data_IF_449417465821
#
_entry.id   IF_449417465821
#
_cell.length_a   1.000
_cell.length_b   1.000
_cell.length_c   1.000
_cell.angle_alpha   90.00
_cell.angle_beta   90.00
_cell.angle_gamma   90.00
#
_symmetry.space_group_name_H-M   'P 1'
#
loop_
_entity.id
_entity.type
_entity.pdbx_description
1 polymer ?
#
# COMPACT_ATOMS: atom_id res chain seq x y z
N UNK A 1 -4.27 -98.77 -32.18
CA UNK A 1 -4.12 -97.23 -31.89
C UNK A 1 -3.09 -96.68 -32.84
N UNK A 2 -3.62 -95.82 -33.30
CA UNK A 2 -2.63 -94.75 -33.79
C UNK A 2 -2.93 -93.09 -32.96
N UNK A 3 -1.86 -93.06 -32.67
CA UNK A 3 -2.01 -92.01 -31.76
C UNK A 3 -1.49 -90.80 -32.87
N UNK A 4 -2.55 -89.75 -32.81
CA UNK A 4 -2.36 -88.09 -33.58
C UNK A 4 -1.15 -87.67 -33.34
N UNK A 5 -0.11 -87.74 -33.73
CA UNK A 5 1.34 -86.96 -33.86
C UNK A 5 1.27 -85.86 -34.79
N UNK A 6 0.42 -85.87 -35.31
CA UNK A 6 0.74 -84.63 -36.40
C UNK A 6 -0.03 -83.41 -36.15
N UNK A 7 -0.28 -83.11 -34.92
CA UNK A 7 -1.46 -82.12 -34.49
C UNK A 7 0.01 -81.16 -33.42
N UNK A 8 0.65 -82.34 -32.37
CA UNK A 8 1.13 -81.59 -31.17
C UNK A 8 2.91 -81.01 -31.80
N UNK A 9 3.21 -81.35 -33.39
CA UNK A 9 4.54 -80.96 -33.58
C UNK A 9 4.36 -79.33 -33.67
N UNK A 10 3.31 -79.38 -34.41
CA UNK A 10 2.88 -77.72 -34.67
C UNK A 10 2.90 -76.73 -34.04
N UNK A 11 2.28 -77.29 -32.68
CA UNK A 11 2.04 -76.46 -31.12
C UNK A 11 3.08 -75.21 -31.13
N UNK A 12 4.61 -75.91 -30.73
CA UNK A 12 5.65 -75.32 -30.25
C UNK A 12 5.82 -74.33 -31.43
N UNK A 13 5.95 -74.77 -32.58
CA UNK A 13 6.85 -73.52 -33.67
C UNK A 13 5.50 -72.28 -33.44
N UNK A 14 4.39 -72.53 -33.41
CA UNK A 14 3.58 -71.51 -33.56
C UNK A 14 3.62 -70.16 -31.95
N UNK A 15 4.11 -71.42 -31.01
CA UNK A 15 4.54 -70.04 -29.66
C UNK A 15 5.64 -69.36 -30.20
N UNK A 16 7.19 -70.15 -30.55
CA UNK A 16 7.77 -69.59 -30.89
C UNK A 16 7.76 -68.69 -31.84
N UNK A 17 7.30 -68.16 -32.83
CA UNK A 17 6.75 -67.22 -33.53
C UNK A 17 6.28 -66.51 -32.78
N UNK A 18 4.89 -66.84 -31.99
CA UNK A 18 4.59 -65.51 -31.57
C UNK A 18 5.79 -65.03 -30.15
N UNK A 19 5.87 -65.33 -29.61
CA UNK A 19 7.36 -65.30 -29.00
C UNK A 19 8.46 -64.08 -29.74
N UNK A 20 8.79 -64.85 -30.61
CA UNK A 20 9.56 -63.70 -31.71
C UNK A 20 8.80 -62.65 -32.37
N UNK A 21 7.97 -62.46 -32.73
CA UNK A 21 7.13 -61.54 -32.82
C UNK A 21 6.95 -60.41 -31.67
N UNK A 22 6.60 -60.75 -30.46
CA UNK A 22 6.51 -60.15 -29.36
C UNK A 22 8.26 -59.36 -29.25
N UNK A 23 8.98 -60.54 -28.99
CA UNK A 23 10.32 -59.54 -29.28
C UNK A 23 11.16 -58.16 -29.67
N UNK A 24 10.07 -58.98 -31.20
CA UNK A 24 10.27 -58.23 -32.39
C UNK A 24 10.07 -56.75 -32.06
N UNK A 25 8.04 -56.68 -31.11
CA UNK A 25 7.24 -55.68 -31.04
C UNK A 25 8.20 -54.83 -30.03
N UNK A 26 8.47 -55.45 -29.39
CA UNK A 26 8.76 -54.72 -28.12
C UNK A 26 10.29 -54.31 -28.13
N UNK A 27 11.53 -54.88 -29.06
CA UNK A 27 12.30 -54.54 -29.19
C UNK A 27 12.62 -52.40 -30.16
N UNK A 28 11.71 -53.36 -31.08
CA UNK A 28 11.17 -52.09 -31.92
C UNK A 28 10.55 -50.82 -31.48
N UNK A 29 9.90 -51.78 -30.15
CA UNK A 29 9.43 -50.17 -29.39
C UNK A 29 10.20 -49.81 -28.40
N UNK A 30 10.95 -50.64 -28.02
CA UNK A 30 11.79 -50.07 -26.98
C UNK A 30 13.05 -48.92 -28.25
N UNK A 31 13.63 -49.25 -29.25
CA UNK A 31 14.40 -48.98 -29.49
C UNK A 31 14.01 -47.49 -30.37
N UNK A 32 12.81 -47.54 -30.98
CA UNK A 32 12.19 -46.11 -31.57
C UNK A 32 12.04 -45.13 -30.00
N UNK A 33 10.97 -45.35 -29.36
CA UNK A 33 10.90 -44.69 -27.81
C UNK A 33 12.46 -43.95 -27.53
N UNK A 34 13.79 -44.79 -27.69
CA UNK A 34 14.42 -44.39 -26.59
C UNK A 34 15.26 -43.51 -27.46
N UNK A 35 15.51 -44.11 -28.89
CA UNK A 35 16.30 -43.17 -29.85
C UNK A 35 14.69 -41.87 -30.27
N UNK A 36 13.66 -41.24 -29.82
CA UNK A 36 13.17 -40.51 -29.87
C UNK A 36 13.11 -39.73 -28.76
N UNK A 37 13.95 -39.74 -27.86
CA UNK A 37 13.97 -39.37 -26.51
C UNK A 37 15.83 -38.47 -26.92
N UNK A 38 16.10 -39.28 -27.70
CA UNK A 38 17.69 -38.55 -28.15
C UNK A 38 17.57 -37.59 -29.51
N UNK A 39 16.34 -37.50 -29.95
CA UNK A 39 16.34 -36.55 -30.48
C UNK A 39 16.21 -34.90 -30.33
N UNK A 40 16.82 -34.36 -31.02
CA UNK A 40 16.28 -32.32 -30.53
C UNK A 40 15.01 -32.03 -29.88
N UNK A 41 14.00 -32.75 -30.88
CA UNK A 41 12.67 -32.51 -30.75
C UNK A 41 12.07 -33.50 -29.52
N UNK A 42 12.66 -34.31 -28.96
CA UNK A 42 12.43 -35.33 -28.34
C UNK A 42 12.42 -34.73 -27.04
N UNK A 43 14.20 -34.45 -26.73
CA UNK A 43 14.12 -33.28 -25.79
C UNK A 43 13.26 -32.02 -25.86
N UNK A 44 13.18 -30.96 -26.82
CA UNK A 44 12.30 -29.89 -25.83
C UNK A 44 10.95 -30.67 -25.65
N UNK A 45 10.28 -31.97 -25.89
CA UNK A 45 9.00 -32.41 -25.78
C UNK A 45 9.30 -32.07 -24.27
N UNK A 46 10.34 -32.72 -23.79
CA UNK A 46 10.16 -32.85 -22.25
C UNK A 46 10.55 -31.35 -22.00
N UNK A 47 11.43 -30.72 -22.53
CA UNK A 47 11.61 -29.17 -21.80
C UNK A 47 9.84 -28.55 -21.54
N UNK A 48 9.55 -28.54 -22.88
CA UNK A 48 8.05 -28.00 -22.88
C UNK A 48 7.31 -28.80 -21.56
N UNK A 49 6.89 -30.29 -21.25
CA UNK A 49 5.88 -30.42 -20.40
C UNK A 49 6.78 -30.20 -18.87
N UNK A 50 8.20 -30.29 -18.90
CA UNK A 50 8.67 -29.57 -17.69
C UNK A 50 8.38 -28.26 -17.08
N UNK A 51 8.63 -27.27 -17.96
CA UNK A 51 7.77 -26.35 -18.04
C UNK A 51 6.12 -25.91 -17.17
N UNK A 52 5.53 -26.94 -18.41
CA UNK A 52 4.07 -26.57 -17.84
C UNK A 52 4.09 -27.02 -16.48
N UNK A 53 4.86 -28.56 -15.94
CA UNK A 53 4.24 -29.16 -14.90
C UNK A 53 5.01 -28.09 -13.70
N UNK A 54 6.06 -27.55 -13.99
CA UNK A 54 6.89 -26.44 -12.71
C UNK A 54 5.58 -25.37 -12.70
N UNK A 55 4.89 -24.87 -13.68
CA UNK A 55 3.46 -23.46 -14.04
C UNK A 55 2.17 -23.97 -13.01
N UNK A 56 2.20 -25.18 -13.53
CA UNK A 56 0.99 -25.95 -12.86
C UNK A 56 1.08 -26.08 -11.15
N UNK A 57 2.47 -25.77 -10.59
CA UNK A 57 1.99 -25.66 -9.30
C UNK A 57 1.66 -24.41 -8.86
N UNK A 58 1.24 -23.41 -9.44
CA UNK A 58 0.83 -22.01 -9.09
C UNK A 58 -0.79 -22.24 -9.34
N UNK A 59 -1.15 -23.40 -9.30
CA UNK A 59 -2.62 -23.86 -9.03
C UNK A 59 -3.02 -23.82 -7.46
N UNK A 60 -1.77 -24.18 -6.87
CA UNK A 60 -1.83 -24.38 -5.08
C UNK A 60 -1.76 -23.57 -4.69
N UNK A 61 -1.11 -21.83 -5.05
CA UNK A 61 -1.62 -20.94 -4.74
C UNK A 61 -2.57 -19.61 -4.88
N UNK A 62 -3.45 -20.58 -5.67
CA UNK A 62 -5.17 -19.78 -5.79
C UNK A 62 -5.51 -20.18 -4.26
N UNK A 63 -6.11 -18.75 -3.53
CA UNK A 63 -7.38 -19.13 -2.43
C UNK A 63 -8.69 -18.51 -3.15
N UNK A 64 -9.55 -18.73 -3.72
CA UNK A 64 -11.16 -18.21 -4.06
C UNK A 64 -10.68 -17.06 -5.00
N UNK A 65 -11.06 -16.15 -4.85
CA UNK A 65 -10.45 -14.85 -5.80
C UNK A 65 -9.34 -14.33 -5.88
N UNK A 66 -8.45 -14.48 -5.39
CA UNK A 66 -7.15 -14.42 -4.62
C UNK A 66 -6.39 -15.00 -4.59
N UNK A 67 -4.99 -14.99 -3.71
CA UNK A 67 -4.01 -15.63 -4.31
C UNK A 67 -3.89 -15.92 -2.19
N UNK A 68 -3.30 -17.23 -1.91
CA UNK A 68 -2.35 -17.55 -0.57
C UNK A 68 -0.98 -16.73 -0.59
N UNK A 69 -0.92 -15.88 0.25
CA UNK A 69 0.70 -15.02 0.25
C UNK A 69 1.59 -16.10 0.81
N UNK A 70 0.92 -16.84 1.82
CA UNK A 70 1.96 -17.34 2.62
C UNK A 70 2.72 -18.89 2.00
N UNK A 71 1.41 -19.31 1.13
CA UNK A 71 2.09 -20.81 0.29
C UNK A 71 2.78 -20.06 -0.99
N UNK A 72 2.29 -18.69 -1.59
CA UNK A 72 2.69 -18.17 -2.92
C UNK A 72 4.69 -18.09 -2.26
N UNK A 73 5.02 -17.38 -1.34
CA UNK A 73 6.56 -17.39 -0.46
C UNK A 73 6.67 -18.54 -0.67
N UNK A 74 6.32 -20.03 -0.60
CA UNK A 74 7.09 -21.05 -0.08
C UNK A 74 6.91 -21.51 -1.59
N UNK A 75 5.95 -21.62 -1.92
CA UNK A 75 6.05 -22.46 -3.49
C UNK A 75 6.39 -21.89 -4.46
N UNK A 76 6.36 -20.61 -4.34
CA UNK A 76 7.10 -19.90 -5.64
C UNK A 76 8.85 -19.62 -6.08
N UNK A 77 9.67 -19.91 -4.80
CA UNK A 77 11.19 -20.63 -4.93
C UNK A 77 11.41 -21.67 -5.25
N UNK A 78 10.43 -22.38 -5.51
CA UNK A 78 10.69 -23.87 -5.91
C UNK A 78 10.40 -24.26 -7.06
N UNK A 79 9.33 -23.71 -7.69
CA UNK A 79 8.93 -22.92 -9.24
C UNK A 79 10.12 -22.38 -9.80
N UNK A 80 10.55 -21.07 -9.23
CA UNK A 80 11.59 -20.69 -9.63
C UNK A 80 13.08 -21.62 -9.97
N UNK A 81 13.55 -22.33 -8.87
CA UNK A 81 14.66 -23.41 -8.77
C UNK A 81 14.26 -24.30 -10.54
N UNK A 82 12.96 -24.47 -10.67
CA UNK A 82 12.82 -25.48 -11.47
C UNK A 82 13.01 -25.36 -12.59
N UNK A 83 12.62 -23.87 -12.91
CA UNK A 83 12.25 -23.19 -14.49
C UNK A 83 13.76 -22.60 -14.79
N UNK A 84 14.97 -22.63 -13.31
CA UNK A 84 16.24 -22.30 -13.61
C UNK A 84 17.11 -23.69 -14.27
N UNK A 85 16.64 -24.96 -13.49
CA UNK A 85 17.31 -25.79 -13.95
C UNK A 85 16.75 -26.13 -15.60
N UNK A 86 15.84 -26.05 -15.84
CA UNK A 86 15.43 -26.41 -17.46
C UNK A 86 16.00 -25.70 -18.72
N UNK A 87 15.68 -23.93 -17.74
CA UNK A 87 16.72 -22.76 -18.97
C UNK A 87 18.36 -23.31 -18.82
N UNK A 88 18.77 -23.97 -17.94
CA UNK A 88 20.20 -24.56 -18.03
C UNK A 88 20.31 -25.07 -18.76
N UNK A 89 19.27 -26.55 -18.65
CA UNK A 89 19.32 -27.95 -19.80
C UNK A 89 18.83 -26.85 -21.38
N UNK A 90 18.42 -25.73 -21.81
CA UNK A 90 17.72 -25.51 -22.97
C UNK A 90 19.21 -24.54 -23.27
N UNK A 91 20.01 -24.20 -22.35
CA UNK A 91 21.03 -22.96 -22.90
C UNK A 91 22.32 -24.47 -23.21
N UNK A 92 22.49 -25.56 -22.79
CA UNK A 92 23.06 -26.79 -23.36
C UNK A 92 22.72 -27.31 -24.94
N UNK A 93 21.45 -27.02 -25.28
CA UNK A 93 21.27 -27.34 -27.18
C UNK A 93 21.82 -26.98 -28.47
N UNK A 94 22.15 -27.31 -29.04
CA UNK A 94 22.60 -27.78 -30.11
C UNK A 94 21.90 -27.91 -31.36
N UNK A 95 20.56 -26.64 -31.61
CA UNK A 95 19.65 -26.75 -32.75
C UNK A 95 20.19 -26.63 -33.59
N UNK A 96 19.94 -27.86 -34.89
CA UNK A 96 20.04 -27.43 -36.21
C UNK A 96 19.20 -25.96 -37.22
N UNK A 97 19.37 -25.77 -37.90
CA UNK A 97 19.23 -24.37 -38.17
C UNK A 97 17.81 -23.62 -38.04
N UNK A 98 16.87 -24.74 -38.30
CA UNK A 98 15.25 -24.77 -38.43
C UNK A 98 14.73 -24.92 -37.02
N UNK A 99 15.63 -24.89 -36.24
CA UNK A 99 15.23 -24.77 -34.78
C UNK A 99 16.00 -23.41 -33.96
N UNK A 100 16.78 -22.79 -34.11
CA UNK A 100 17.49 -21.96 -33.73
C UNK A 100 16.23 -20.86 -33.52
N UNK A 101 15.57 -20.39 -33.90
CA UNK A 101 14.07 -19.43 -33.30
C UNK A 101 13.35 -20.13 -32.30
N UNK A 102 13.13 -21.04 -32.39
CA UNK A 102 12.21 -21.54 -31.82
C UNK A 102 13.12 -21.98 -30.27
N UNK A 103 14.13 -22.24 -30.19
CA UNK A 103 14.79 -22.59 -29.31
C UNK A 103 15.46 -21.56 -28.41
N UNK A 104 15.64 -20.03 -29.08
CA UNK A 104 15.94 -19.09 -28.44
C UNK A 104 14.91 -18.48 -28.02
N UNK A 105 13.34 -18.45 -28.62
CA UNK A 105 12.15 -18.06 -28.14
C UNK A 105 11.78 -18.76 -26.53
N UNK A 106 11.79 -20.06 -26.56
CA UNK A 106 11.44 -20.65 -25.57
C UNK A 106 12.87 -20.21 -24.41
N UNK A 107 13.76 -20.21 -24.63
CA UNK A 107 14.77 -19.77 -23.72
C UNK A 107 14.45 -18.22 -23.41
N UNK A 108 14.01 -17.52 -24.05
CA UNK A 108 13.54 -15.82 -23.44
C UNK A 108 12.64 -16.22 -22.48
N UNK A 109 11.31 -17.08 -23.43
CA UNK A 109 9.96 -17.48 -22.53
C UNK A 109 10.39 -17.85 -21.00
N UNK A 110 11.10 -18.73 -20.65
CA UNK A 110 11.56 -19.25 -19.64
C UNK A 110 12.20 -18.33 -18.27
N UNK A 111 13.34 -17.30 -19.58
CA UNK A 111 13.76 -16.29 -18.53
C UNK A 111 12.74 -15.34 -17.94
N UNK A 112 12.26 -14.87 -18.65
CA UNK A 112 11.23 -13.78 -18.22
C UNK A 112 10.05 -14.90 -17.34
N UNK A 113 9.63 -15.75 -17.27
CA UNK A 113 8.92 -16.62 -16.19
C UNK A 113 9.58 -17.00 -15.28
N UNK A 114 10.94 -17.05 -15.65
CA UNK A 114 11.90 -16.86 -13.75
C UNK A 114 11.50 -15.13 -13.21
N UNK A 115 12.13 -14.20 -14.16
CA UNK A 115 11.73 -13.19 -13.67
C UNK A 115 10.39 -12.16 -12.95
N UNK A 116 9.22 -12.89 -13.65
CA UNK A 116 8.23 -12.98 -13.21
C UNK A 116 7.81 -13.84 -12.03
N UNK A 117 8.04 -14.62 -11.72
CA UNK A 117 7.93 -15.30 -10.63
C UNK A 117 8.77 -14.58 -9.51
N UNK A 118 9.97 -14.27 -9.37
CA UNK A 118 11.18 -13.64 -8.64
C UNK A 118 10.75 -12.28 -8.52
N UNK A 119 9.71 -11.41 -9.21
CA UNK A 119 9.32 -10.45 -9.13
C UNK A 119 7.95 -9.88 -8.26
N UNK A 120 7.22 -11.10 -8.80
CA UNK A 120 6.45 -11.94 -7.85
C UNK A 120 6.78 -12.03 -6.48
N UNK A 121 7.77 -12.51 -5.94
CA UNK A 121 8.16 -13.07 -4.91
C UNK A 121 8.31 -12.18 -4.00
N UNK A 122 9.38 -11.00 -4.18
CA UNK A 122 9.88 -9.58 -4.16
C UNK A 122 8.67 -9.22 -3.73
N UNK A 123 7.32 -8.58 -4.10
CA UNK A 123 6.40 -7.89 -3.73
C UNK A 123 5.64 -8.32 -3.04
N UNK A 124 5.53 -9.57 -2.79
CA UNK A 124 4.32 -10.58 -2.40
C UNK A 124 5.71 -9.96 -0.36
N UNK A 125 6.89 -9.97 -0.52
CA UNK A 125 7.74 -10.41 0.37
C UNK A 125 7.77 -8.60 1.21
N UNK A 126 7.81 -7.56 0.51
CA UNK A 126 7.77 -6.48 0.90
C UNK A 126 6.35 -5.70 0.23
N UNK A 127 5.22 -6.13 1.00
CA UNK A 127 4.40 -5.25 -0.34
C UNK A 127 3.77 -3.71 0.14
N UNK A 128 4.94 -3.47 1.19
CA UNK A 128 4.97 -1.67 1.24
C UNK A 128 6.29 -1.02 1.09
N UNK A 129 7.05 -1.53 -0.01
CA UNK A 129 8.24 -1.04 -0.84
C UNK A 129 7.85 -0.05 -1.42
N UNK A 130 8.56 1.48 -1.32
CA UNK A 130 8.42 2.32 -1.70
C UNK A 130 8.23 2.71 -3.03
N UNK A 131 8.83 1.19 -4.15
CA UNK A 131 9.19 1.01 -5.26
C UNK A 131 8.28 -0.02 -5.87
N UNK A 132 7.41 -0.41 -5.00
CA UNK A 132 5.85 -1.14 -5.09
C UNK A 132 5.19 -1.35 -6.54
N UNK A 133 5.38 0.67 -6.91
CA UNK A 133 4.84 0.51 -7.95
C UNK A 133 5.34 0.48 -9.76
N UNK A 134 6.51 0.57 -9.35
CA UNK A 134 8.02 0.17 -10.56
C UNK A 134 8.11 -1.73 -10.51
N UNK A 135 8.25 -2.07 -9.32
CA UNK A 135 7.93 -3.63 -9.10
C UNK A 135 6.81 -4.48 -9.97
N UNK A 136 5.41 -3.41 -9.81
CA UNK A 136 4.68 -4.01 -10.49
C UNK A 136 4.66 -3.79 -11.92
N UNK A 137 4.89 -2.96 -12.52
CA UNK A 137 5.43 -2.61 -13.98
C UNK A 137 6.02 -3.66 -14.61
N UNK A 138 7.01 -3.59 -14.13
CA UNK A 138 8.14 -4.51 -14.12
C UNK A 138 7.65 -6.15 -13.96
N UNK A 139 6.81 -6.51 -13.31
CA UNK A 139 5.70 -7.61 -13.11
C UNK A 139 4.95 -7.91 -14.21
N UNK A 140 4.33 -7.08 -15.10
CA UNK A 140 3.33 -6.63 -16.55
C UNK A 140 4.27 -6.78 -17.54
N UNK A 141 5.65 -6.59 -17.26
CA UNK A 141 6.68 -6.54 -18.79
C UNK A 141 7.09 -7.74 -18.61
N UNK A 142 7.70 -8.10 -17.56
CA UNK A 142 7.80 -9.92 -17.86
C UNK A 142 6.56 -10.90 -18.32
N UNK A 143 5.63 -10.67 -17.68
CA UNK A 143 4.70 -11.48 -18.12
C UNK A 143 4.38 -11.23 -19.76
N UNK A 144 4.30 -10.38 -20.32
CA UNK A 144 4.09 -9.79 -21.65
C UNK A 144 4.94 -10.04 -22.16
N UNK A 145 6.32 -10.03 -21.99
CA UNK A 145 7.65 -11.04 -22.73
C UNK A 145 7.34 -12.19 -22.88
N UNK A 146 7.09 -12.93 -21.65
CA UNK A 146 6.99 -14.55 -21.23
C UNK A 146 6.13 -14.80 -22.19
N UNK A 147 4.44 -14.64 -22.22
CA UNK A 147 3.50 -15.16 -23.18
C UNK A 147 4.03 -14.32 -24.45
N UNK A 148 4.50 -13.31 -25.09
CA UNK A 148 5.09 -12.97 -26.01
C UNK A 148 5.84 -14.54 -26.90
N UNK A 149 7.06 -14.29 -26.33
CA UNK A 149 8.19 -15.75 -26.92
C UNK A 149 7.41 -17.14 -26.68
N UNK A 150 6.62 -17.39 -25.69
CA UNK A 150 5.75 -18.70 -25.85
C UNK A 150 5.30 -19.05 -27.06
N UNK A 151 4.18 -17.50 -27.23
CA UNK A 151 3.30 -17.69 -28.75
C UNK A 151 4.42 -17.60 -29.83
N UNK A 152 5.67 -17.16 -30.17
CA UNK A 152 6.54 -16.99 -30.94
C UNK A 152 7.02 -18.50 -31.08
N UNK A 153 7.26 -19.61 -30.40
CA UNK A 153 7.93 -20.45 -30.08
C UNK A 153 6.94 -21.77 -30.54
N UNK A 154 6.96 -21.65 -31.52
CA UNK A 154 5.96 -22.37 -32.45
C UNK A 154 6.53 -22.99 -34.01
N UNK A 155 6.82 -24.51 -33.62
CA UNK A 155 7.30 -25.12 -35.01
C UNK A 155 7.39 -26.24 -35.14
N UNK A 156 6.39 -26.84 -36.32
CA UNK A 156 5.91 -28.40 -36.23
C UNK A 156 4.76 -28.54 -35.52
N UNK A 157 4.70 -29.36 -34.45
CA UNK A 157 4.21 -30.18 -33.22
C UNK A 157 4.57 -29.41 -31.87
N UNK A 158 5.69 -28.89 -31.97
CA UNK A 158 6.29 -27.95 -30.32
C UNK A 158 5.46 -26.76 -29.85
N UNK A 159 5.14 -26.71 -29.18
CA UNK A 159 4.83 -25.10 -28.63
C UNK A 159 4.10 -25.06 -27.16
N UNK A 160 5.02 -23.63 -26.61
CA UNK A 160 5.11 -23.87 -25.25
C UNK A 160 3.65 -22.57 -25.07
N UNK A 161 2.72 -23.55 -23.86
CA UNK A 161 1.47 -22.45 -23.61
C UNK A 161 1.69 -22.59 -21.63
N UNK A 162 1.19 -21.49 -21.32
CA UNK A 162 0.95 -21.67 -19.85
C UNK A 162 -0.08 -22.58 -19.60
N UNK A 163 -0.11 -22.87 -18.40
CA UNK A 163 -1.42 -23.96 -17.63
C UNK A 163 -2.91 -22.75 -17.91
N UNK A 164 -3.67 -23.10 -17.66
CA UNK A 164 -5.07 -22.27 -17.18
C UNK A 164 -5.14 -21.55 -16.11
N UNK A 165 -4.46 -22.88 -14.92
CA UNK A 165 -4.64 -22.09 -13.48
C UNK A 165 -3.33 -20.80 -13.36
N UNK A 166 -2.48 -21.17 -13.64
CA UNK A 166 -1.33 -20.27 -13.82
C UNK A 166 -1.46 -19.22 -14.80
N UNK A 167 -2.68 -18.68 -15.33
CA UNK A 167 -3.08 -17.71 -15.88
C UNK A 167 -3.88 -17.29 -14.90
N UNK A 168 -5.02 -17.50 -14.20
CA UNK A 168 -5.62 -17.69 -13.06
C UNK A 168 -4.93 -17.20 -11.76
N UNK A 169 -4.06 -17.77 -11.51
CA UNK A 169 -3.10 -17.27 -10.35
C UNK A 169 -2.38 -16.15 -10.58
N UNK A 170 -1.73 -15.75 -12.08
CA UNK A 170 -1.25 -14.83 -12.44
C UNK A 170 -2.32 -13.53 -12.63
N UNK A 171 -3.48 -13.69 -12.88
CA UNK A 171 -4.96 -12.39 -12.57
C UNK A 171 -5.13 -12.27 -11.31
N UNK A 172 -5.16 -13.10 -10.52
CA UNK A 172 -5.38 -13.18 -9.18
C UNK A 172 -4.35 -12.10 -8.39
N UNK A 173 -2.99 -12.32 -8.62
CA UNK A 173 -1.57 -12.14 -8.33
C UNK A 173 -1.85 -10.42 -8.23
N UNK A 174 -2.10 -10.35 -9.82
CA UNK A 174 -1.86 -8.69 -10.08
C UNK A 174 -2.75 -7.82 -9.34
N UNK A 175 -4.35 -8.80 -9.35
CA UNK A 175 -5.54 -7.80 -8.62
C UNK A 175 -5.04 -7.84 -6.82
N UNK A 176 -4.31 -7.88 -6.50
CA UNK A 176 -3.83 -8.21 -5.46
C UNK A 176 -2.84 -7.58 -5.38
N UNK A 177 -1.75 -7.17 -5.96
CA UNK A 177 -0.53 -6.42 -5.67
C UNK A 177 -0.99 -5.20 -5.61
N UNK A 178 -2.50 -4.71 -6.74
CA UNK A 178 -2.65 -3.36 -7.68
C UNK A 178 -3.40 -2.67 -6.52
N UNK A 179 -4.33 -3.71 -5.53
CA UNK A 179 -4.56 -3.18 -4.13
C UNK A 179 -4.15 -2.76 -3.50
N UNK A 180 -2.99 -3.37 -2.83
CA UNK A 180 -1.89 -3.04 -1.84
C UNK A 180 -1.01 -1.64 -2.36
N UNK A 181 -0.84 -1.11 -3.85
CA UNK A 181 -0.41 -0.15 -3.99
C UNK A 181 -1.39 0.87 -4.07
N UNK A 182 -3.06 0.52 -3.97
CA UNK A 182 -3.76 1.54 -3.34
C UNK A 182 -3.76 1.83 -1.93
N UNK A 183 -4.02 0.84 -1.29
CA UNK A 183 -3.87 0.66 0.05
C UNK A 183 -2.76 2.07 0.37
N UNK A 184 -1.44 1.64 -0.31
CA UNK A 184 -0.53 2.34 0.50
C UNK A 184 -0.53 3.68 -0.24
N UNK A 185 -0.82 3.81 -1.06
CA UNK A 185 -1.42 5.66 -1.72
C UNK A 185 -2.02 5.98 -0.76
N UNK A 186 -3.30 5.40 -0.05
CA UNK A 186 -4.60 5.75 0.21
C UNK A 186 -3.78 6.52 1.76
N UNK A 187 -3.21 5.65 2.65
CA UNK A 187 -2.49 5.57 3.63
C UNK A 187 -1.46 6.70 3.44
N UNK A 188 -0.59 7.09 2.71
CA UNK A 188 -0.08 8.33 2.49
C UNK A 188 -0.79 9.42 2.01
N UNK A 189 -1.62 9.54 1.55
CA UNK A 189 -2.78 10.68 1.21
C UNK A 189 -2.77 11.11 2.71
N UNK A 190 -3.66 10.01 3.13
CA UNK A 190 -4.42 10.31 4.84
C UNK A 190 -3.10 10.63 5.98
N UNK A 191 -1.99 10.41 5.85
CA UNK A 191 -0.74 10.35 6.66
C UNK A 191 -0.24 11.76 6.48
N UNK A 192 -0.15 12.29 5.17
CA UNK A 192 0.36 13.59 4.85
C UNK A 192 -0.72 14.97 4.89
N UNK A 193 -2.36 14.36 5.45
CA UNK A 193 -3.56 15.56 5.93
C UNK A 193 -3.66 15.42 6.86
N UNK A 194 -2.90 14.89 7.53
CA UNK A 194 -2.93 14.34 8.43
C UNK A 194 -2.00 15.55 9.51
N UNK A 195 -0.78 15.34 8.93
CA UNK A 195 0.39 15.80 9.23
C UNK A 195 0.10 17.50 8.87
N UNK A 196 -0.42 17.85 7.52
CA UNK A 196 -0.80 19.40 7.59
C UNK A 196 -1.36 19.79 8.16
N UNK A 197 -2.41 19.39 8.48
CA UNK A 197 -3.41 19.76 9.61
C UNK A 197 -2.51 19.87 11.21
N UNK A 198 -2.21 19.32 11.55
CA UNK A 198 -1.42 19.13 12.95
C UNK A 198 0.20 20.71 12.47
N UNK A 199 0.75 20.92 11.37
CA UNK A 199 1.40 21.60 11.60
C UNK A 199 0.43 22.97 11.58
N UNK A 200 -0.18 22.69 10.62
CA UNK A 200 -0.96 24.38 10.70
C UNK A 200 -1.95 24.82 12.07
N UNK A 201 -2.24 23.88 12.63
CA UNK A 201 -2.91 24.13 13.90
C UNK A 201 -1.88 24.09 14.91
N UNK A 202 -0.64 23.38 15.35
CA UNK A 202 0.31 23.64 16.30
C UNK A 202 0.67 25.71 15.90
N UNK A 203 0.57 25.80 14.64
CA UNK A 203 1.38 27.61 14.60
C UNK A 203 0.08 28.25 14.79
N UNK A 204 -1.10 27.92 14.83
CA UNK A 204 -2.75 29.12 15.18
C UNK A 204 -2.21 28.52 16.81
N UNK A 205 -2.40 27.63 17.46
CA UNK A 205 -2.58 27.28 18.67
C UNK A 205 -1.35 28.32 19.72
N UNK A 206 -0.14 28.12 19.05
CA UNK A 206 1.13 29.09 18.77
C UNK A 206 0.57 30.52 19.64
N UNK A 207 0.12 31.00 18.07
CA UNK A 207 -0.53 32.56 17.94
C UNK A 207 -1.52 32.91 18.97
N UNK A 208 -2.45 31.77 19.50
CA UNK A 208 -3.30 31.59 20.10
C UNK A 208 -2.70 32.10 21.65
N UNK A 209 -1.94 31.50 21.82
CA UNK A 209 -1.56 31.22 23.21
C UNK A 209 -0.56 32.77 23.54
N UNK A 210 0.25 32.96 22.31
CA UNK A 210 0.74 34.73 22.81
C UNK A 210 -0.50 35.31 22.87
N UNK A 211 -1.82 35.83 22.66
CA UNK A 211 -2.88 36.60 22.71
C UNK A 211 -3.67 36.11 24.01
N UNK A 212 -3.62 35.08 24.01
CA UNK A 212 -4.26 34.15 25.42
C UNK A 212 -4.05 34.76 26.84
N UNK A 213 -4.51 36.43 27.14
CA UNK A 213 -3.84 36.63 28.15
C UNK A 213 -4.84 37.23 28.86
N UNK A 214 -4.37 37.15 30.23
CA UNK A 214 -4.88 38.12 31.44
C UNK A 214 -4.44 38.99 31.79
N UNK A 215 -5.55 40.10 31.24
CA UNK A 215 -5.56 41.50 31.93
C UNK A 215 -5.47 42.17 32.98
N UNK A 216 -5.39 41.58 34.26
CA UNK A 216 -6.26 41.31 35.32
C UNK A 216 -4.72 42.37 36.01
N UNK A 217 -3.68 41.66 36.11
CA UNK A 217 -2.41 42.13 36.82
C UNK A 217 -1.84 43.59 35.98
N UNK A 218 -2.06 43.87 34.56
CA UNK A 218 -1.61 45.20 34.29
C UNK A 218 -2.69 46.45 34.18
N UNK A 219 -4.33 45.47 34.01
CA UNK A 219 -5.13 46.59 34.65
C UNK A 219 -4.99 46.96 36.04
N UNK A 220 -4.62 46.56 37.11
CA UNK A 220 -4.20 46.39 38.47
C UNK A 220 -3.45 47.88 38.30
N UNK A 221 -2.11 47.42 37.88
CA UNK A 221 -0.71 48.63 37.48
C UNK A 221 -0.73 49.88 37.40
N UNK A 222 -2.40 49.71 36.51
CA UNK A 222 -2.22 50.87 35.33
C UNK A 222 -2.92 51.58 36.54
N UNK A 223 -3.98 51.12 37.37
CA UNK A 223 -4.86 51.94 38.88
C UNK A 223 -3.86 52.40 39.48
N UNK A 224 -3.07 51.67 40.18
CA UNK A 224 -2.33 51.44 41.16
C UNK A 224 -1.06 52.79 40.84
N UNK A 225 -0.50 53.18 39.66
CA UNK A 225 0.23 53.87 39.00
C UNK A 225 -0.20 55.07 38.77
N UNK A 226 -1.41 55.55 38.50
CA UNK A 226 -2.24 56.69 37.83
C UNK A 226 -2.02 56.46 36.56
N UNK A 227 -1.84 55.41 35.57
CA UNK A 227 -0.93 55.89 34.18
C UNK A 227 -2.35 55.70 32.91
N UNK A 228 -2.49 56.21 32.08
CA UNK A 228 -3.24 56.24 30.85
C UNK A 228 -3.28 54.98 30.57
N UNK A 229 -4.42 54.46 30.44
CA UNK A 229 -5.04 53.06 29.84
C UNK A 229 -5.22 52.75 28.18
N UNK A 230 -4.32 53.81 27.69
CA UNK A 230 -4.13 53.74 25.95
C UNK A 230 -3.07 52.55 25.51
N UNK A 231 -2.26 52.14 26.83
CA UNK A 231 -1.45 51.58 26.25
C UNK A 231 -2.03 49.72 26.44
N UNK A 232 -2.97 49.76 27.42
CA UNK A 232 -3.82 48.55 27.59
C UNK A 232 -4.63 48.72 26.56
N UNK A 233 -5.43 49.23 26.25
CA UNK A 233 -6.24 49.69 24.96
C UNK A 233 -5.98 49.18 23.72
N UNK A 234 -4.46 49.62 23.44
CA UNK A 234 -3.84 49.40 22.34
C UNK A 234 -3.39 48.29 21.94
N UNK A 235 -3.14 47.33 23.53
CA UNK A 235 -2.65 46.15 23.35
C UNK A 235 -3.97 45.24 22.99
N UNK A 236 -5.08 45.21 23.89
CA UNK A 236 -6.47 45.08 23.32
C UNK A 236 -7.00 45.07 22.31
N UNK A 237 -6.74 46.05 21.73
CA UNK A 237 -7.55 46.16 20.11
C UNK A 237 -5.86 45.00 19.01
N UNK A 238 -4.98 45.88 19.49
CA UNK A 238 -3.89 44.94 18.94
C UNK A 238 -4.08 43.44 18.74
N UNK A 239 -4.52 42.62 19.94
CA UNK A 239 -5.03 41.24 20.37
C UNK A 239 -6.74 40.92 19.71
N UNK A 240 -7.35 41.78 19.41
CA UNK A 240 -8.71 41.56 18.55
C UNK A 240 -7.88 41.39 17.18
N UNK A 241 -7.31 42.56 16.60
CA UNK A 241 -6.68 42.12 15.53
C UNK A 241 -6.49 41.06 14.66
N UNK A 242 -5.24 40.58 15.78
CA UNK A 242 -4.49 38.99 15.56
C UNK A 242 -5.81 37.96 15.71
N UNK A 243 -7.08 38.18 16.54
CA UNK A 243 -7.74 36.82 16.79
C UNK A 243 -8.82 36.84 15.35
N UNK A 244 -8.77 38.15 14.61
CA UNK A 244 -9.28 37.97 13.06
C UNK A 244 -8.66 37.95 12.54
N UNK A 245 -7.58 37.88 12.11
CA UNK A 245 -6.09 36.86 11.41
C UNK A 245 -6.37 35.44 11.47
N UNK A 246 -6.12 35.44 12.72
CA UNK A 246 -6.20 33.74 13.50
C UNK A 246 -7.28 32.94 13.04
N UNK A 247 -8.44 33.55 13.10
CA UNK A 247 -9.51 33.03 13.15
C UNK A 247 -9.97 32.48 11.11
N UNK A 248 -9.72 33.85 10.44
CA UNK A 248 -9.66 33.49 8.86
C UNK A 248 -8.58 32.79 8.77
N UNK A 249 -6.93 32.09 9.45
CA UNK A 249 -6.38 31.19 9.13
C UNK A 249 -7.08 30.10 9.42
N UNK A 250 -7.97 29.84 10.73
CA UNK A 250 -8.73 28.41 11.45
C UNK A 250 -9.67 28.01 10.70
N UNK A 251 -10.31 29.01 9.92
CA UNK A 251 -11.62 28.70 8.85
C UNK A 251 -10.91 28.14 7.47
N UNK A 252 -9.47 28.55 7.25
CA UNK A 252 -9.05 27.90 5.79
C UNK A 252 -8.85 26.91 5.85
N UNK A 253 -8.57 25.48 6.95
CA UNK A 253 -7.63 24.47 7.38
C UNK A 253 -8.51 23.37 6.75
N UNK A 254 -8.31 22.51 5.96
CA UNK A 254 -9.01 21.49 5.49
C UNK A 254 -8.59 20.59 6.60
N UNK A 255 -9.99 19.90 7.07
CA UNK A 255 -10.07 18.84 8.20
C UNK A 255 -10.29 17.08 7.62
N UNK A 256 -9.02 16.96 8.25
CA UNK A 256 -8.83 15.57 7.83
C UNK A 256 -10.28 14.20 9.19
N UNK A 257 -9.63 13.57 8.38
CA UNK A 257 -10.68 12.08 9.01
C UNK A 257 -10.32 12.36 10.92
N UNK A 258 -11.09 12.06 11.21
CA UNK A 258 -11.03 12.02 13.09
C UNK A 258 -10.64 13.33 13.58
N UNK A 259 -10.25 14.29 12.92
CA UNK A 259 -9.64 16.09 13.65
C UNK A 259 -10.70 16.88 13.84
N UNK A 260 -12.11 16.13 13.32
CA UNK A 260 -13.39 17.25 13.42
C UNK A 260 -13.70 17.66 15.23
N UNK A 261 -12.99 16.81 16.13
CA UNK A 261 -13.34 17.19 17.38
C UNK A 261 -12.57 18.09 17.62
N UNK A 262 -11.31 18.03 17.29
CA UNK A 262 -9.98 18.78 17.78
C UNK A 262 -10.36 20.46 17.34
N UNK A 263 -10.69 20.32 15.99
CA UNK A 263 -11.31 21.53 15.25
C UNK A 263 -12.33 22.13 16.18
N UNK A 264 -13.62 21.28 16.39
CA UNK A 264 -14.24 22.21 16.95
C UNK A 264 -14.54 22.79 18.33
N UNK A 265 -13.45 21.80 19.40
CA UNK A 265 -13.65 22.32 20.22
C UNK A 265 -12.47 23.55 20.39
N UNK A 266 -11.64 23.91 19.45
CA UNK A 266 -10.71 25.06 19.30
C UNK A 266 -11.31 26.04 18.44
N UNK A 267 -12.59 25.68 18.08
CA UNK A 267 -13.52 26.78 17.12
C UNK A 267 -14.02 27.55 18.53
N UNK A 268 -14.36 26.48 19.72
CA UNK A 268 -15.24 27.12 20.67
C UNK A 268 -14.25 28.04 21.72
N UNK A 269 -13.24 27.83 21.83
CA UNK A 269 -11.34 28.91 22.17
C UNK A 269 -11.96 29.76 21.53
N UNK A 270 -11.47 29.89 20.24
CA UNK A 270 -11.68 31.29 19.34
C UNK A 270 -12.52 32.35 19.49
N UNK A 271 -13.94 31.19 19.97
CA UNK A 271 -15.30 32.03 20.28
C UNK A 271 -15.44 32.77 21.72
N UNK A 272 -15.30 32.07 22.60
CA UNK A 272 -14.85 32.33 23.99
C UNK A 272 -13.75 33.52 24.13
N UNK A 273 -12.27 33.57 23.46
CA UNK A 273 -11.77 34.53 23.59
C UNK A 273 -12.18 35.87 23.27
N UNK A 274 -12.85 35.43 21.80
CA UNK A 274 -14.03 36.78 21.18
C UNK A 274 -14.59 37.31 22.07
N UNK A 275 -15.58 36.49 22.76
CA UNK A 275 -16.35 36.82 23.74
C UNK A 275 -15.76 37.98 25.02
N UNK A 276 -14.90 37.03 25.75
CA UNK A 276 -13.81 37.50 26.69
C UNK A 276 -13.54 39.25 26.26
N UNK A 277 -12.31 39.05 25.30
CA UNK A 277 -11.56 40.17 24.89
C UNK A 277 -12.56 41.41 24.07
N UNK A 278 -13.34 41.30 23.76
CA UNK A 278 -14.64 42.29 24.00
C UNK A 278 -15.05 42.85 25.09
N UNK A 279 -15.47 42.17 25.40
CA UNK A 279 -16.44 42.51 27.11
C UNK A 279 -14.99 43.09 28.25
N UNK A 280 -13.94 42.53 28.04
CA UNK A 280 -12.91 43.12 28.85
C UNK A 280 -12.65 44.94 28.07
N UNK A 281 -12.66 44.61 26.57
CA UNK A 281 -12.48 46.30 25.56
C UNK A 281 -13.76 47.41 26.13
N UNK A 282 -14.25 46.73 26.15
CA UNK A 282 -15.60 47.93 27.00
C UNK A 282 -15.79 47.85 28.44
N UNK A 283 -14.95 47.29 29.59
CA UNK A 283 -14.52 47.50 30.28
C UNK A 283 -13.89 48.44 30.47
N UNK A 284 -12.89 48.16 30.21
CA UNK A 284 -11.39 48.85 30.62
C UNK A 284 -11.60 50.49 29.89
N UNK A 285 -12.60 50.40 28.58
CA UNK A 285 -13.14 51.72 28.16
C UNK A 285 -13.55 52.78 29.17
N UNK A 286 -14.75 51.73 29.44
CA UNK A 286 -15.83 52.38 30.20
C UNK A 286 -15.12 53.08 31.90
N UNK A 287 -13.95 52.33 32.09
CA UNK A 287 -13.52 52.75 33.45
C UNK A 287 -12.74 54.01 33.03
N UNK A 288 -11.94 54.20 32.07
CA UNK A 288 -10.97 54.76 31.35
C UNK A 288 -11.57 56.60 31.66
N UNK A 289 -13.25 55.94 31.22
CA UNK A 289 -14.25 57.16 30.83
C UNK A 289 -14.49 57.85 32.23
N UNK A 290 -14.80 56.17 33.43
CA UNK A 290 -15.47 57.19 34.38
C UNK A 290 -14.29 57.58 35.54
N UNK A 291 -13.09 57.39 35.11
CA UNK A 291 -12.29 57.25 35.89
C UNK A 291 -11.73 59.03 35.85
N UNK A 292 -11.84 59.72 34.78
CA UNK A 292 -11.92 61.20 34.88
C UNK A 292 -12.89 61.95 35.86
N UNK A 293 -14.20 61.72 35.82
CA UNK A 293 -15.19 62.26 36.94
C UNK A 293 -14.60 61.83 37.95
N UNK A 294 -14.53 60.44 38.34
CA UNK A 294 -14.47 59.85 39.77
C UNK A 294 -13.45 58.90 39.93
N UNK A 295 -13.77 58.79 41.04
CA UNK A 295 -12.64 57.45 41.53
C UNK A 295 -13.31 56.59 41.76
N UNK A 296 -13.42 55.29 41.25
CA UNK A 296 -14.33 53.99 40.93
C UNK A 296 -14.29 53.23 42.89
N UNK A 297 -15.05 52.79 43.59
CA UNK A 297 -14.91 51.65 44.51
C UNK A 297 -14.30 50.21 43.66
N UNK A 298 -13.67 49.68 44.93
CA UNK A 298 -13.93 48.14 44.12
C UNK A 298 -14.71 47.27 44.07
N UNK A 299 -16.13 47.81 44.24
CA UNK A 299 -17.46 47.17 44.04
C UNK A 299 -18.34 47.59 42.56
N UNK A 300 -17.91 49.06 42.36
CA UNK A 300 -18.05 49.22 40.91
C UNK A 300 -17.27 48.57 39.56
N UNK A 301 -16.02 48.14 40.23
CA UNK A 301 -15.04 47.50 38.98
C UNK A 301 -14.98 46.20 39.42
N UNK A 302 -15.66 45.42 39.91
CA UNK A 302 -16.19 44.38 40.39
C UNK A 302 -17.37 43.88 39.03
N UNK A 303 -18.24 45.04 39.00
CA UNK A 303 -19.51 44.84 38.42
C UNK A 303 -19.15 45.05 36.94
N UNK A 304 -18.05 46.03 37.17
CA UNK A 304 -17.83 46.39 35.52
C UNK A 304 -17.15 45.27 34.42
N UNK A 305 -16.03 44.42 35.41
CA UNK A 305 -15.23 43.32 34.78
C UNK A 305 -15.82 42.33 35.11
N UNK A 306 -17.22 41.57 35.59
CA UNK A 306 -17.89 40.60 35.85
C UNK A 306 -17.87 39.68 34.96
N UNK A 307 -18.64 39.76 33.75
CA UNK A 307 -18.82 39.45 31.73
C UNK A 307 -16.96 38.89 31.86
N UNK A 308 -16.54 39.95 31.81
CA UNK A 308 -15.46 39.63 31.12
C UNK A 308 -14.29 38.92 31.77
N UNK A 309 -14.24 38.31 33.43
CA UNK A 309 -13.65 37.76 34.37
C UNK A 309 -14.49 36.38 34.35
N UNK A 310 -15.86 36.38 34.09
CA UNK A 310 -16.68 34.84 33.59
C UNK A 310 -16.45 34.01 32.43
N UNK A 311 -15.89 35.20 31.28
CA UNK A 311 -15.89 34.81 29.89
C UNK A 311 -14.59 34.31 30.05
N UNK A 312 -13.72 34.60 30.63
CA UNK A 312 -12.19 34.34 30.35
C UNK A 312 -12.23 33.30 31.36
N UNK A 313 -12.76 33.07 32.52
CA UNK A 313 -12.72 31.45 33.03
C UNK A 313 -13.33 30.33 32.55
N UNK A 314 -14.21 30.49 31.57
CA UNK A 314 -15.06 29.28 30.52
C UNK A 314 -14.01 29.53 29.77
N UNK A 315 -13.45 30.48 28.65
CA UNK A 315 -12.02 30.27 28.08
C UNK A 315 -11.01 29.49 28.63
N UNK A 316 -10.58 29.68 29.90
CA UNK A 316 -9.23 28.69 30.65
C UNK A 316 -10.08 26.73 30.37
N UNK A 317 -11.37 27.12 30.92
CA UNK A 317 -11.96 25.20 30.71
C UNK A 317 -11.54 25.11 29.36
N UNK A 318 -12.32 25.67 28.19
CA UNK A 318 -12.22 25.19 26.99
C UNK A 318 -10.97 25.16 26.17
N UNK A 319 -10.36 25.54 26.61
CA UNK A 319 -8.64 25.45 25.94
C UNK A 319 -7.75 24.75 26.57
N UNK A 320 -8.15 24.39 27.62
CA UNK A 320 -7.57 23.04 28.42
C UNK A 320 -8.62 21.11 27.91
N UNK A 321 -9.71 21.79 27.70
CA UNK A 321 -10.46 20.65 26.79
C UNK A 321 -9.76 20.78 25.86
N UNK A 322 -9.35 21.29 24.97
CA UNK A 322 -9.40 21.68 22.98
C UNK A 322 -7.78 20.73 23.66
N UNK A 323 -6.88 21.33 24.21
CA UNK A 323 -5.33 20.81 24.63
C UNK A 323 -5.65 19.08 24.71
N UNK A 324 -6.42 18.82 25.37
CA UNK A 324 -6.54 17.15 26.14
C UNK A 324 -6.82 16.77 24.59
N UNK A 325 -8.14 16.89 23.58
CA UNK A 325 -8.83 16.16 22.87
C UNK A 325 -7.71 16.76 21.64
N UNK A 326 -6.92 17.49 21.36
CA UNK A 326 -5.76 17.39 20.30
C UNK A 326 -4.53 16.83 20.59
N UNK A 327 -3.99 16.66 21.65
CA UNK A 327 -3.30 15.73 21.73
C UNK A 327 -3.32 14.28 21.63
N UNK A 328 -4.68 13.42 22.07
CA UNK A 328 -5.13 12.28 21.73
C UNK A 328 -5.09 12.29 19.86
N UNK A 329 -5.50 13.54 19.31
CA UNK A 329 -5.54 12.97 17.83
C UNK A 329 -4.10 13.32 16.89
N UNK A 330 -3.20 14.16 17.31
CA UNK A 330 -1.92 13.70 17.94
C UNK A 330 -1.29 12.08 17.79
N UNK A 331 -1.59 11.95 18.48
CA UNK A 331 -1.13 10.15 18.97
C UNK A 331 -1.83 9.26 18.17
N UNK A 332 -2.84 9.34 17.10
CA UNK A 332 -3.45 8.41 16.56
C UNK A 332 -2.84 8.47 15.40
#
# INVERSE_FOLDING_TARGET
>A
MKLEYKKFIKTPYILALLILIFVIIFGTYRYFTTKSYKTYEGRMHIYIKDIASANSMAKNLIKDQTIDVQASLTLLPEIITKLKDIKLKLDKETPSEKYIAFNSDVSKGVSNNILLYEQLCLSLSNPNAKDITKSFEKLQEYKSECLSNYEKASVKKLSVKLPKDTEVFLVNAFAYINEIIKLNRDSDIISSQKNDFILTMDEIVSKFKSINSDYEVPLKRVREEKKSYEGIIDSIDKNIETLVSLTEKFNSISIPNNALDAHNNFKVCLSGFNKYIQELRDAVSSENLKSKDKSLTEEELDILYENASENYEELKASFENFILVYEKYKEK
#
